data_IF_339187320692
#
_entry.id   IF_339187320692
#
_cell.length_a   1.000
_cell.length_b   1.000
_cell.length_c   1.000
_cell.angle_alpha   90.00
_cell.angle_beta   90.00
_cell.angle_gamma   90.00
#
_symmetry.space_group_name_H-M   'P 1'
#
loop_
_entity.id
_entity.type
_entity.pdbx_description
1 polymer ?
#
# COMPACT_ATOMS: atom_id res chain seq x y z
N UNK A 1 28.20 1.33 -0.98
CA UNK A 1 27.40 0.18 -0.70
C UNK A 1 27.51 -0.52 0.73
N UNK A 2 26.70 0.35 1.81
CA UNK A 2 26.28 -0.44 3.10
C UNK A 2 26.17 -1.70 3.31
N UNK A 3 26.38 -2.86 3.85
CA UNK A 3 25.85 -3.80 3.63
C UNK A 3 24.51 -3.91 3.97
N UNK A 4 23.38 -4.56 3.62
CA UNK A 4 22.04 -4.64 4.15
C UNK A 4 21.93 -4.99 5.22
N UNK A 5 21.44 -4.71 6.12
CA UNK A 5 21.27 -4.85 7.49
C UNK A 5 20.05 -5.87 7.99
N UNK A 6 21.04 -7.09 7.84
CA UNK A 6 20.13 -8.60 8.27
C UNK A 6 19.61 -7.74 9.62
N UNK A 7 17.69 -8.42 9.48
CA UNK A 7 17.35 -8.54 10.86
C UNK A 7 18.32 -9.68 11.74
N UNK A 8 18.40 -9.13 13.04
CA UNK A 8 19.07 -9.76 14.24
C UNK A 8 18.14 -10.81 14.55
N UNK A 9 18.69 -12.37 14.21
CA UNK A 9 18.24 -13.23 14.85
C UNK A 9 18.37 -14.07 15.87
N UNK A 10 17.27 -14.70 16.48
CA UNK A 10 17.41 -14.88 18.17
C UNK A 10 16.68 -16.42 18.24
N UNK A 11 16.79 -17.32 19.40
CA UNK A 11 16.09 -18.11 19.69
C UNK A 11 14.56 -18.39 19.97
N UNK A 12 13.59 -18.53 19.45
CA UNK A 12 12.40 -18.47 20.09
C UNK A 12 12.01 -18.30 21.66
N UNK A 13 13.44 -19.53 22.41
CA UNK A 13 13.62 -19.17 23.60
C UNK A 13 14.16 -17.65 24.51
N UNK A 14 14.89 -16.95 23.57
CA UNK A 14 15.40 -15.77 24.14
C UNK A 14 14.32 -14.84 23.45
N UNK A 15 13.64 -15.12 22.94
CA UNK A 15 12.30 -14.53 22.48
C UNK A 15 10.79 -14.85 23.41
N UNK A 16 11.43 -15.50 24.25
CA UNK A 16 10.30 -16.22 25.19
C UNK A 16 8.82 -16.66 24.94
N UNK A 17 9.40 -17.15 24.06
CA UNK A 17 8.55 -18.36 23.25
C UNK A 17 8.79 -20.04 23.10
N UNK A 18 8.06 -20.35 23.43
CA UNK A 18 8.38 -21.89 22.84
C UNK A 18 8.69 -22.22 21.90
N UNK A 19 10.06 -22.90 21.23
CA UNK A 19 10.28 -23.76 19.99
C UNK A 19 9.09 -24.78 19.82
N UNK A 20 8.43 -25.62 20.55
CA UNK A 20 7.48 -26.30 20.43
C UNK A 20 6.22 -25.60 20.11
N UNK A 21 5.74 -24.24 20.41
CA UNK A 21 4.90 -23.28 19.93
C UNK A 21 5.08 -23.34 18.50
N UNK A 22 6.25 -22.85 18.33
CA UNK A 22 6.55 -21.70 17.01
C UNK A 22 6.19 -23.46 16.07
N UNK A 23 6.77 -24.64 16.23
CA UNK A 23 7.31 -25.68 15.44
C UNK A 23 5.36 -26.45 15.35
N UNK A 24 4.67 -26.06 16.36
CA UNK A 24 3.15 -26.29 16.22
C UNK A 24 2.33 -25.32 15.18
N UNK A 25 3.02 -24.03 14.96
CA UNK A 25 2.19 -22.87 14.52
C UNK A 25 2.34 -23.50 13.47
N UNK A 26 4.02 -23.82 12.60
CA UNK A 26 4.08 -24.40 11.93
C UNK A 26 3.54 -25.36 10.64
N UNK A 27 3.34 -26.44 11.79
CA UNK A 27 2.51 -27.40 11.03
C UNK A 27 1.05 -27.25 11.19
N UNK A 28 -0.20 -26.62 11.72
CA UNK A 28 -0.32 -26.09 11.73
C UNK A 28 -0.69 -25.44 10.45
N UNK A 29 0.22 -24.35 9.83
CA UNK A 29 0.26 -23.93 8.47
C UNK A 29 0.55 -24.67 7.13
N UNK A 30 0.79 -25.66 7.19
CA UNK A 30 1.30 -26.54 6.09
C UNK A 30 0.34 -27.46 6.19
N UNK A 31 -0.80 -27.80 6.95
CA UNK A 31 -2.60 -28.44 6.89
C UNK A 31 -3.39 -27.38 6.35
N UNK A 32 -2.81 -25.50 5.92
CA UNK A 32 -3.92 -25.29 5.21
C UNK A 32 -3.77 -25.74 4.02
N UNK A 33 -4.88 -25.11 3.56
CA UNK A 33 -5.44 -25.26 1.88
C UNK A 33 -4.57 -23.89 1.31
N UNK A 34 -3.71 -23.01 1.55
CA UNK A 34 -3.71 -21.74 1.12
C UNK A 34 -1.93 -22.06 1.11
N UNK A 35 -1.58 -22.17 -0.49
CA UNK A 35 0.15 -22.14 -0.55
C UNK A 35 0.77 -20.82 0.48
N UNK A 36 1.88 -21.59 1.46
CA UNK A 36 2.53 -20.49 1.79
C UNK A 36 3.87 -20.70 1.08
N UNK A 37 4.21 -19.36 0.91
CA UNK A 37 5.71 -19.33 0.31
C UNK A 37 6.70 -19.08 1.29
N UNK A 38 6.63 -17.98 2.30
CA UNK A 38 7.32 -18.09 3.10
C UNK A 38 6.50 -17.97 4.74
N UNK A 39 7.60 -17.80 5.77
CA UNK A 39 6.82 -17.29 6.86
C UNK A 39 8.22 -16.59 8.13
N UNK A 40 8.15 -15.31 8.45
CA UNK A 40 8.96 -14.83 9.13
C UNK A 40 8.35 -14.33 10.70
N UNK A 41 9.03 -14.75 11.44
CA UNK A 41 8.25 -14.18 12.95
C UNK A 41 9.56 -13.53 13.68
N UNK A 42 8.96 -12.25 14.34
CA UNK A 42 9.87 -11.56 14.85
C UNK A 42 9.01 -10.60 15.83
N UNK A 43 9.65 -10.35 17.41
CA UNK A 43 9.93 -9.99 18.52
C UNK A 43 10.77 -8.99 18.73
N UNK A 44 10.40 -7.45 18.97
CA UNK A 44 10.90 -6.58 19.10
C UNK A 44 12.02 -6.68 18.24
N UNK A 45 11.89 -6.56 17.64
CA UNK A 45 12.59 -6.12 16.32
C UNK A 45 14.02 -7.91 15.64
N UNK A 46 13.56 -8.55 16.52
CA UNK A 46 14.76 -9.50 16.06
C UNK A 46 13.59 -10.92 16.11
N UNK A 47 14.45 -11.42 14.68
CA UNK A 47 13.95 -12.67 13.93
C UNK A 47 14.11 -14.17 14.96
N UNK A 48 12.68 -14.41 15.31
CA UNK A 48 13.05 -15.82 15.82
C UNK A 48 12.34 -16.55 15.28
N UNK A 49 11.84 -17.13 14.47
CA UNK A 49 11.30 -17.54 13.30
C UNK A 49 11.28 -17.74 11.95
N UNK A 50 12.23 -18.47 11.10
CA UNK A 50 11.65 -18.32 9.48
C UNK A 50 11.76 -19.21 8.69
N UNK A 51 10.86 -19.64 8.15
CA UNK A 51 11.38 -20.77 6.81
C UNK A 51 10.74 -20.47 6.33
N UNK A 52 10.67 -21.62 4.42
CA UNK A 52 10.21 -21.31 3.66
C UNK A 52 9.60 -22.74 2.70
N UNK A 53 8.32 -22.53 2.20
CA UNK A 53 7.92 -24.26 1.65
C UNK A 53 8.45 -24.25 -0.29
N UNK A 54 9.07 -24.83 -0.67
CA UNK A 54 9.51 -25.54 -1.57
C UNK A 54 8.40 -25.15 -3.07
N UNK A 55 8.77 -24.59 -3.95
CA UNK A 55 10.11 -23.49 -4.34
C UNK A 55 10.69 -22.44 -4.34
N UNK A 56 9.83 -22.13 -2.93
CA UNK A 56 9.78 -20.60 -2.36
C UNK A 56 11.39 -20.40 -1.58
N UNK A 57 11.67 -19.12 -1.76
CA UNK A 57 13.18 -19.50 -1.04
C UNK A 57 13.19 -17.92 -0.44
N UNK A 58 14.14 -17.52 0.87
CA UNK A 58 14.65 -16.25 0.66
C UNK A 58 15.09 -14.98 -0.36
N UNK A 59 15.79 -15.79 -1.12
CA UNK A 59 16.20 -14.92 -2.25
C UNK A 59 15.52 -14.61 -3.68
N UNK A 60 14.19 -15.18 -3.56
CA UNK A 60 12.73 -14.95 -4.69
C UNK A 60 11.92 -13.57 -4.50
N UNK A 61 11.83 -13.06 -5.29
CA UNK A 61 11.07 -11.81 -5.07
C UNK A 61 9.81 -11.95 -5.35
N UNK A 62 8.67 -11.52 -3.79
CA UNK A 62 7.10 -11.97 -4.40
C UNK A 62 6.28 -10.88 -4.72
N UNK A 63 5.14 -11.09 -5.01
CA UNK A 63 4.31 -10.35 -5.41
C UNK A 63 4.13 -9.57 -4.33
N UNK A 64 3.78 -8.52 -3.50
CA UNK A 64 3.36 -7.58 -2.45
C UNK A 64 1.90 -7.36 -2.58
N UNK A 65 1.02 -7.42 -3.99
CA UNK A 65 -0.58 -7.27 -3.83
C UNK A 65 -0.97 -6.15 -2.87
N UNK A 66 -1.73 -6.12 -2.40
CA UNK A 66 -2.25 -4.81 -1.68
C UNK A 66 -1.45 -4.42 -0.55
N UNK A 67 -0.23 -5.01 -0.32
CA UNK A 67 0.42 -4.56 0.71
C UNK A 67 1.42 -3.14 0.05
N UNK A 68 1.56 -3.57 -1.03
CA UNK A 68 2.08 -1.83 -1.77
C UNK A 68 0.84 -0.60 -1.43
N UNK A 69 -0.21 -0.72 -1.24
CA UNK A 69 -1.07 0.48 -0.59
C UNK A 69 -0.55 1.01 0.75
N UNK A 70 0.00 0.27 1.58
CA UNK A 70 1.00 0.86 3.23
C UNK A 70 1.92 1.47 2.76
N UNK A 71 2.83 1.10 1.21
CA UNK A 71 3.79 2.35 1.18
C UNK A 71 2.98 3.35 0.32
N UNK A 72 1.50 3.61 -0.28
CA UNK A 72 1.40 4.58 -0.55
C UNK A 72 0.90 5.15 0.14
N UNK A 73 0.00 4.51 1.17
CA UNK A 73 -0.06 5.40 2.40
C UNK A 73 0.63 5.73 3.12
N UNK A 74 2.09 5.60 3.72
CA UNK A 74 2.91 6.20 4.41
C UNK A 74 3.70 7.36 3.34
N UNK A 75 3.59 7.08 1.80
CA UNK A 75 3.90 8.30 0.77
C UNK A 75 3.27 9.44 1.43
N UNK A 76 1.70 9.38 1.49
CA UNK A 76 0.98 10.61 1.84
C UNK A 76 0.99 10.77 2.92
N UNK A 77 1.45 9.78 3.83
CA UNK A 77 1.45 10.40 5.46
C UNK A 77 3.24 11.60 5.50
N UNK A 78 4.34 11.45 4.94
CA UNK A 78 5.24 12.15 4.14
C UNK A 78 4.65 13.28 3.66
N UNK A 79 4.35 13.14 2.74
CA UNK A 79 3.69 14.22 1.38
C UNK A 79 3.22 15.18 2.82
N UNK A 80 1.98 14.66 3.74
CA UNK A 80 1.44 15.54 4.43
C UNK A 80 2.54 16.08 5.72
N UNK A 81 3.30 15.38 5.95
CA UNK A 81 4.08 16.06 7.06
C UNK A 81 5.76 17.11 6.33
N UNK A 82 6.28 17.04 5.16
CA UNK A 82 6.36 17.90 4.41
C UNK A 82 5.58 18.92 3.52
N UNK A 83 4.36 19.10 4.23
CA UNK A 83 3.25 20.04 3.93
C UNK A 83 3.01 20.43 2.36
N UNK A 84 3.27 19.17 1.35
CA UNK A 84 2.83 19.88 0.16
C UNK A 84 1.63 19.08 0.07
N UNK A 85 0.99 18.51 0.81
CA UNK A 85 -0.32 18.09 0.86
C UNK A 85 -1.47 18.20 1.81
N UNK A 86 -2.82 18.10 1.56
CA UNK A 86 -3.54 18.18 3.25
C UNK A 86 -4.13 16.60 2.87
N UNK A 87 -4.62 16.45 4.08
CA UNK A 87 -5.58 15.45 3.81
C UNK A 87 -7.06 15.96 3.60
N UNK A 88 -7.50 16.84 3.64
CA UNK A 88 -8.72 17.89 3.51
C UNK A 88 -8.89 18.01 2.35
N UNK A 89 -7.82 18.27 1.30
CA UNK A 89 -7.73 18.46 0.17
C UNK A 89 -8.33 17.87 -0.55
N UNK A 90 -9.71 18.19 -1.73
CA UNK A 90 -10.49 17.70 -2.45
C UNK A 90 -9.89 16.79 -3.75
N UNK A 91 -10.41 15.60 -3.88
CA UNK A 91 -9.93 15.20 -4.77
C UNK A 91 -9.96 15.75 -6.43
N UNK A 92 -11.12 15.91 -6.33
CA UNK A 92 -11.54 17.36 -7.54
C UNK A 92 -10.35 18.59 -7.80
N UNK A 93 -10.38 19.28 -6.94
CA UNK A 93 -9.35 20.21 -7.12
C UNK A 93 -7.47 19.91 -7.34
N UNK A 94 -7.22 17.90 -7.33
CA UNK A 94 -6.01 17.92 -7.56
C UNK A 94 -6.22 17.56 -8.64
N UNK A 95 -7.11 17.13 -9.31
CA UNK A 95 -7.24 16.25 -10.69
C UNK A 95 -7.73 17.30 -11.65
N UNK A 96 -8.05 18.79 -11.50
CA UNK A 96 -8.66 19.41 -12.04
C UNK A 96 -8.53 19.37 -13.46
N UNK A 97 -7.33 19.33 -14.09
CA UNK A 97 -6.46 19.77 -15.32
C UNK A 97 -7.19 18.86 -16.15
N UNK A 98 -7.29 17.11 -15.32
CA UNK A 98 -7.42 15.87 -15.96
C UNK A 98 -9.02 15.70 -16.38
N UNK A 99 -9.79 16.48 -15.54
CA UNK A 99 -11.07 16.47 -15.35
C UNK A 99 -11.41 17.38 -16.39
N UNK A 100 -10.75 18.39 -16.62
CA UNK A 100 -11.17 19.77 -17.36
C UNK A 100 -11.09 18.95 -19.10
N UNK A 101 -10.00 18.44 -18.97
CA UNK A 101 -9.26 17.82 -20.23
C UNK A 101 -9.78 17.18 -21.12
N UNK A 102 -10.54 15.82 -20.14
CA UNK A 102 -11.32 14.88 -20.24
C UNK A 102 -12.74 14.94 -20.40
N UNK A 103 -13.27 16.13 -20.10
CA UNK A 103 -14.57 16.81 -19.96
C UNK A 103 -15.91 15.81 -19.05
N UNK A 104 -14.84 15.60 -18.07
CA UNK A 104 -15.60 14.13 -17.25
C UNK A 104 -16.66 15.14 -16.41
N UNK A 105 -17.98 15.25 -16.40
CA UNK A 105 -19.14 14.99 -15.45
C UNK A 105 -19.02 14.51 -14.10
N UNK A 106 -18.44 15.27 -12.93
CA UNK A 106 -18.16 14.70 -12.07
C UNK A 106 -19.28 14.70 -10.75
N UNK A 107 -20.15 13.94 -10.42
CA UNK A 107 -21.42 14.05 -9.39
C UNK A 107 -21.21 14.56 -8.43
N UNK A 108 -22.27 15.43 -7.80
CA UNK A 108 -22.01 16.27 -6.79
C UNK A 108 -21.50 15.59 -5.20
N UNK A 109 -21.96 14.19 -5.12
CA UNK A 109 -21.14 13.71 -4.06
C UNK A 109 -19.54 13.54 -3.62
N UNK A 110 -18.95 13.33 -5.32
CA UNK A 110 -18.04 12.79 -5.60
C UNK A 110 -16.89 14.03 -5.81
N UNK A 111 -17.51 14.99 -5.47
CA UNK A 111 -16.90 16.53 -5.49
C UNK A 111 -16.55 16.99 -3.90
N UNK A 112 -17.12 15.85 -3.11
CA UNK A 112 -16.77 16.11 -1.54
C UNK A 112 -15.69 15.49 -1.15
N UNK A 113 -15.23 14.36 -1.97
CA UNK A 113 -14.07 13.17 -1.53
C UNK A 113 -12.67 14.21 -1.56
N UNK A 114 -12.68 14.07 -0.51
CA UNK A 114 -11.46 14.35 0.38
C UNK A 114 -10.17 13.42 -0.18
N UNK A 115 -8.83 13.42 -0.03
CA UNK A 115 -7.86 12.66 0.46
C UNK A 115 -8.01 11.94 1.71
N UNK A 116 -8.50 12.35 2.98
CA UNK A 116 -9.00 11.35 3.97
C UNK A 116 -9.72 10.35 3.33
N UNK A 117 -10.84 11.00 2.51
CA UNK A 117 -11.84 9.83 2.54
C UNK A 117 -11.14 8.58 1.74
N UNK A 118 -10.08 8.75 0.92
CA UNK A 118 -9.92 7.82 -0.18
C UNK A 118 -9.24 7.01 0.69
N UNK A 119 -7.92 7.66 1.93
CA UNK A 119 -6.64 6.87 2.37
C UNK A 119 -7.30 5.62 3.53
N UNK A 120 -8.77 6.38 4.20
CA UNK A 120 -9.97 5.74 5.10
C UNK A 120 -10.43 4.63 4.22
N UNK A 121 -10.41 4.71 2.97
CA UNK A 121 -11.10 3.66 1.75
C UNK A 121 -12.93 4.46 2.15
N UNK A 122 -13.03 5.23 2.79
CA UNK A 122 -14.77 5.79 2.68
C UNK A 122 -15.12 6.59 1.66
N UNK A 123 -14.77 6.44 0.13
CA UNK A 123 -15.17 7.52 -0.90
C UNK A 123 -16.65 7.53 -1.36
N UNK A 124 -17.62 6.71 -0.19
CA UNK A 124 -19.24 6.73 -0.76
C UNK A 124 -19.61 5.98 -1.69
N UNK A 125 -18.44 5.15 -2.75
CA UNK A 125 -18.83 4.39 -3.64
C UNK A 125 -19.46 3.46 -3.57
N UNK A 126 -20.62 2.76 -4.89
CA UNK A 126 -21.11 1.86 -4.44
C UNK A 126 -20.76 0.45 -4.69
N UNK A 127 -19.81 0.26 -5.71
CA UNK A 127 -18.90 -0.69 -6.32
C UNK A 127 -16.95 -0.12 -6.12
N UNK A 128 -16.19 -0.79 -6.34
CA UNK A 128 -14.74 -0.43 -7.11
C UNK A 128 -14.68 -0.46 -8.29
N UNK A 129 -14.24 1.11 -8.47
CA UNK A 129 -14.23 1.80 -9.44
C UNK A 129 -13.25 1.29 -10.24
N UNK A 130 -13.46 0.78 -11.84
CA UNK A 130 -12.57 -0.08 -12.75
C UNK A 130 -11.10 0.48 -12.90
N UNK A 131 -10.36 0.11 -12.86
CA UNK A 131 -9.02 0.49 -12.88
C UNK A 131 -8.11 0.36 -14.73
N UNK A 132 -8.94 -0.40 -15.26
CA UNK A 132 -9.06 -0.26 -16.14
C UNK A 132 -9.34 0.83 -17.51
N UNK A 133 -8.24 0.88 -18.73
CA UNK A 133 -8.90 2.10 -19.33
C UNK A 133 -8.61 3.69 -19.08
N UNK A 134 -9.28 4.47 -19.10
CA UNK A 134 -9.16 5.29 -18.17
C UNK A 134 -9.55 5.84 -16.51
N UNK A 135 -8.57 5.04 -16.35
CA UNK A 135 -8.92 4.51 -14.57
C UNK A 135 -9.51 6.07 -13.76
N UNK A 136 -8.54 6.96 -14.45
CA UNK A 136 -9.59 8.54 -13.68
C UNK A 136 -10.69 8.96 -13.71
N UNK A 137 -11.01 8.67 -14.96
CA UNK A 137 -12.77 8.89 -15.67
C UNK A 137 -13.33 8.07 -14.63
N UNK A 138 -12.94 6.69 -15.26
CA UNK A 138 -13.69 5.77 -14.03
C UNK A 138 -14.37 6.15 -12.69
N UNK A 139 -12.79 6.59 -12.01
CA UNK A 139 -13.05 6.86 -10.81
C UNK A 139 -14.29 8.01 -10.40
N UNK A 140 -13.71 9.11 -10.99
CA UNK A 140 -14.09 10.10 -11.02
C UNK A 140 -15.98 9.99 -11.75
N UNK A 141 -16.80 9.55 -12.23
CA UNK A 141 -17.83 9.15 -12.97
C UNK A 141 -18.57 8.30 -12.14
N UNK A 142 -17.86 7.11 -11.17
CA UNK A 142 -18.46 6.06 -10.39
C UNK A 142 -19.51 6.55 -9.62
N UNK A 143 -20.64 5.38 -9.56
CA UNK A 143 -22.02 6.06 -8.94
C UNK A 143 -21.39 5.88 -7.50
N UNK A 144 -21.80 7.42 -6.80
CA UNK A 144 -21.46 7.61 -5.52
C UNK A 144 -22.83 7.08 -4.43
N UNK A 145 -22.87 6.40 -3.43
CA UNK A 145 -24.17 5.76 -2.96
C UNK A 145 -24.12 6.55 -0.92
N UNK A 146 -23.21 6.62 -0.85
CA UNK A 146 -23.00 7.08 0.47
C UNK A 146 -22.55 8.58 0.94
N UNK A 147 -22.90 8.93 1.26
CA UNK A 147 -21.94 10.38 1.77
C UNK A 147 -20.48 9.90 1.89
N UNK A 148 -19.40 10.66 1.23
CA UNK A 148 -18.29 10.58 1.87
C UNK A 148 -17.74 10.18 3.45
N UNK A 149 -16.77 9.90 3.72
CA UNK A 149 -16.94 9.64 5.35
C UNK A 149 -17.54 8.48 5.97
N UNK A 150 -18.63 8.31 5.32
CA UNK A 150 -19.97 7.49 5.99
C UNK A 150 -19.30 5.77 6.10
N UNK A 151 -19.01 5.15 5.46
CA UNK A 151 -18.69 3.65 4.48
C UNK A 151 -17.95 3.45 4.11
N UNK A 152 -17.31 2.16 4.75
CA UNK A 152 -16.26 1.79 4.36
C UNK A 152 -16.10 0.78 2.99
N UNK A 153 -15.77 0.64 1.96
CA UNK A 153 -15.27 -0.22 1.01
C UNK A 153 -14.19 -0.14 0.64
N UNK A 154 -13.86 -1.21 0.60
CA UNK A 154 -12.44 -1.58 0.17
C UNK A 154 -12.31 -1.36 -1.55
N UNK A 155 -11.30 -0.62 -1.36
CA UNK A 155 -11.23 0.67 -2.67
C UNK A 155 -9.39 0.19 -3.52
N UNK A 156 -9.33 -0.39 -4.50
CA UNK A 156 -8.13 -0.31 -5.06
C UNK A 156 -8.06 0.86 -6.18
N UNK A 157 -9.20 1.41 -6.89
CA UNK A 157 -9.15 2.29 -7.86
C UNK A 157 -8.85 3.96 -6.58
N UNK A 158 -9.11 3.57 -5.80
CA UNK A 158 -8.89 4.23 -4.27
C UNK A 158 -6.89 4.98 -4.17
N UNK A 159 -6.62 3.45 -3.82
CA UNK A 159 -5.03 3.57 -3.64
C UNK A 159 -4.39 3.90 -5.14
N UNK A 160 -4.70 3.84 -6.25
CA UNK A 160 -4.38 4.11 -7.54
C UNK A 160 -4.65 5.51 -7.29
N UNK A 161 -5.66 6.35 -7.51
CA UNK A 161 -5.58 7.68 -7.31
C UNK A 161 -4.95 8.33 -6.37
N UNK A 162 -4.34 7.72 -4.87
CA UNK A 162 -3.18 8.33 -4.09
C UNK A 162 -2.15 8.03 -4.28
N UNK A 163 -1.68 7.44 -5.19
CA UNK A 163 -0.12 6.79 -5.72
C UNK A 163 0.03 7.92 -6.78
N UNK A 164 -1.31 8.12 -7.32
CA UNK A 164 -1.65 9.89 -8.64
C UNK A 164 -1.17 11.35 -7.97
N UNK A 165 -2.06 10.79 -6.35
CA UNK A 165 -1.62 12.42 -5.91
C UNK A 165 -0.47 12.62 -5.44
N UNK A 166 0.28 11.35 -4.80
CA UNK A 166 2.27 11.79 -4.54
C UNK A 166 2.17 11.82 -5.62
N UNK A 167 2.67 11.40 -7.02
CA UNK A 167 3.18 11.93 -8.53
C UNK A 167 2.57 13.21 -8.34
N UNK A 168 2.10 14.05 -8.38
CA UNK A 168 1.09 15.44 -8.77
C UNK A 168 1.66 16.20 -7.42
N UNK A 169 1.86 15.74 -6.39
CA UNK A 169 2.14 16.63 -5.90
C UNK A 169 3.66 17.04 -4.97
N UNK A 170 4.26 15.91 -5.33
CA UNK A 170 5.79 15.70 -4.70
C UNK A 170 6.60 15.94 -6.38
N UNK A 171 5.52 15.32 -7.83
CA UNK A 171 6.82 15.16 -9.10
C UNK A 171 6.97 13.86 -9.04
N UNK A 172 7.35 13.09 -7.96
CA UNK A 172 7.98 11.71 -8.26
C UNK A 172 6.63 10.42 -7.30
N UNK A 173 6.95 9.33 -8.23
CA UNK A 173 6.34 8.34 -8.02
C UNK A 173 6.67 7.86 -6.99
N UNK A 174 5.95 6.74 -5.95
CA UNK A 174 5.73 6.39 -5.02
C UNK A 174 6.80 5.92 -4.75
N UNK A 175 7.59 5.00 -5.09
CA UNK A 175 8.82 4.15 -5.30
C UNK A 175 9.97 5.31 -4.85
N UNK A 176 10.26 6.05 -6.12
CA UNK A 176 11.33 7.28 -6.04
C UNK A 176 11.00 8.05 -5.02
N UNK A 177 10.15 8.79 -4.73
CA UNK A 177 9.51 9.32 -3.35
C UNK A 177 9.78 8.81 -1.73
N UNK A 178 9.57 7.42 -2.14
CA UNK A 178 9.47 6.77 -0.48
C UNK A 178 11.26 6.63 -0.51
N UNK A 179 11.98 6.19 -1.82
CA UNK A 179 13.41 6.09 -1.67
C UNK A 179 14.38 6.44 -0.61
N UNK A 180 14.56 7.58 -0.73
CA UNK A 180 15.44 8.15 0.20
C UNK A 180 14.65 8.53 1.75
N UNK A 181 13.10 8.33 1.68
CA UNK A 181 12.80 9.11 3.01
C UNK A 181 12.31 7.97 3.60
N UNK A 182 12.39 6.72 3.41
CA UNK A 182 11.73 4.90 3.98
C UNK A 182 12.99 4.04 3.38
N UNK A 183 12.67 3.73 2.09
CA UNK A 183 13.36 2.43 1.87
C UNK A 183 14.74 2.17 2.55
N UNK A 184 15.71 3.66 2.07
CA UNK A 184 17.17 3.45 2.35
C UNK A 184 17.27 3.20 4.24
N UNK A 185 16.40 4.13 4.80
CA UNK A 185 16.39 4.34 6.52
C UNK A 185 16.15 2.87 6.62
N UNK A 186 15.70 1.77 6.48
CA UNK A 186 15.11 1.12 7.08
C UNK A 186 15.73 -0.59 6.29
N UNK A 187 16.81 -0.02 4.95
CA UNK A 187 17.28 -1.21 4.99
C UNK A 187 16.82 -1.99 3.88
N UNK A 188 15.38 -1.61 2.59
CA UNK A 188 15.13 -1.75 2.19
C UNK A 188 15.91 -1.69 0.36
N UNK A 189 16.27 -2.37 -0.44
CA UNK A 189 16.83 -2.47 -1.57
C UNK A 189 15.97 -1.84 -2.43
N UNK A 190 16.04 -0.71 -2.87
CA UNK A 190 14.36 -0.31 -3.74
C UNK A 190 15.05 -0.17 -5.20
N UNK A 191 16.05 -0.93 -5.46
CA UNK A 191 16.39 -1.63 -6.73
C UNK A 191 15.88 -2.85 -6.81
N UNK A 192 15.36 -3.46 -5.64
CA UNK A 192 14.87 -5.39 -6.06
C UNK A 192 13.29 -4.87 -5.94
N UNK A 193 12.73 -3.76 -6.02
CA UNK A 193 11.39 -3.33 -6.12
C UNK A 193 10.80 -2.52 -7.55
N UNK A 194 9.93 -3.82 -7.88
CA UNK A 194 9.40 -3.19 -8.98
C UNK A 194 7.64 -2.71 -8.80
N UNK A 195 7.86 -1.68 -9.33
CA UNK A 195 6.23 -1.24 -9.20
C UNK A 195 5.53 -1.56 -10.82
N UNK A 196 4.72 -1.97 -10.60
CA UNK A 196 3.76 -2.14 -11.96
C UNK A 196 3.01 -1.20 -12.04
N UNK A 197 3.90 -0.14 -13.13
CA UNK A 197 3.82 0.80 -13.83
C UNK A 197 2.43 1.04 -14.40
N UNK A 198 1.81 1.25 -14.08
CA UNK A 198 0.44 1.96 -15.12
C UNK A 198 0.94 3.02 -14.93
N UNK A 199 1.79 3.41 -16.36
CA UNK A 199 2.30 5.12 -16.53
C UNK A 199 0.91 4.88 -17.45
#
# INVERSE_FOLDING_TARGET
MEAEKALERITPEEAGISSRQVKKCIEELMHETTQMHGFMAARHGKVFAECWWAPFNSEMVHSNHSFGKSYTATAIGIAVTEKKLSLDEKMVDIFKDEIEERKICVPELTKKITVRHVLSMTNGHAANPSIEGDWIANYFTAAIEYEPGTRFLYNTSGACMLAAVVKKKTGENVKDYLTPRLFEKIGINAERLTLRSEE
#
